data_IF_532017383607
#
_entry.id   IF_532017383607
#
_cell.length_a   1.000
_cell.length_b   1.000
_cell.length_c   1.000
_cell.angle_alpha   90.00
_cell.angle_beta   90.00
_cell.angle_gamma   90.00
#
_symmetry.space_group_name_H-M   'P 1'
#
loop_
_entity.id
_entity.type
_entity.pdbx_description
1 polymer ?
#
# COMPACT_ATOMS: atom_id res chain seq x y z
N UNK A 1 -16.80 6.06 -36.16
CA UNK A 1 -15.29 6.34 -35.97
C UNK A 1 -15.05 5.90 -34.41
N UNK A 2 -14.60 4.68 -33.93
CA UNK A 2 -14.67 4.86 -32.39
C UNK A 2 -13.27 5.73 -32.09
N UNK A 3 -14.04 6.85 -31.01
CA UNK A 3 -12.01 7.20 -30.64
C UNK A 3 -11.64 5.86 -29.77
N UNK A 4 -10.94 5.57 -30.02
CA UNK A 4 -10.04 5.03 -29.19
C UNK A 4 -9.28 5.95 -28.18
N UNK A 5 -10.06 5.64 -26.81
CA UNK A 5 -9.27 6.12 -25.60
C UNK A 5 -7.81 5.84 -25.65
N UNK A 6 -6.82 7.24 -26.34
CA UNK A 6 -5.29 7.36 -26.59
C UNK A 6 -5.00 6.51 -24.88
N UNK A 7 -4.59 5.16 -25.28
CA UNK A 7 -3.60 4.91 -23.90
C UNK A 7 -2.67 5.41 -23.71
N UNK A 8 -3.23 5.61 -21.97
CA UNK A 8 -2.61 6.66 -20.78
C UNK A 8 -1.12 6.92 -21.10
N UNK A 9 -0.45 7.82 -21.20
CA UNK A 9 0.89 7.97 -21.50
C UNK A 9 1.42 7.49 -20.20
N UNK A 10 2.87 6.64 -20.36
CA UNK A 10 3.72 6.21 -19.25
C UNK A 10 4.05 7.42 -18.50
N UNK A 11 4.07 7.32 -17.18
CA UNK A 11 4.56 8.05 -16.58
C UNK A 11 6.17 7.79 -15.60
N UNK A 12 7.09 8.56 -15.83
CA UNK A 12 8.06 7.67 -15.07
C UNK A 12 8.48 8.25 -14.23
N UNK A 13 8.44 7.80 -13.45
CA UNK A 13 9.49 8.77 -11.87
C UNK A 13 10.65 8.07 -11.66
N UNK A 14 11.83 9.02 -10.73
CA UNK A 14 12.97 8.94 -10.40
C UNK A 14 12.97 7.99 -9.24
N UNK A 15 13.60 6.82 -8.78
CA UNK A 15 13.87 6.80 -6.85
C UNK A 15 13.62 7.76 -6.14
N UNK A 16 14.42 8.85 -6.34
CA UNK A 16 14.28 9.33 -5.29
C UNK A 16 12.82 10.33 -5.02
N UNK A 17 11.85 10.24 -6.08
CA UNK A 17 10.87 10.52 -5.60
C UNK A 17 9.26 10.03 -4.54
N UNK A 18 10.31 8.71 -3.76
CA UNK A 18 10.22 8.05 -2.96
C UNK A 18 10.84 8.30 -1.76
N UNK A 19 12.10 9.41 -1.83
CA UNK A 19 12.97 9.47 -0.61
C UNK A 19 11.57 10.31 0.69
N UNK A 20 11.06 10.77 0.22
CA UNK A 20 9.88 11.37 1.38
C UNK A 20 8.41 10.96 0.86
N UNK A 21 7.69 10.88 1.65
CA UNK A 21 6.58 10.15 1.87
C UNK A 21 5.70 11.25 2.87
N UNK A 22 4.59 11.45 2.32
CA UNK A 22 3.76 12.48 2.97
C UNK A 22 2.72 11.40 3.65
N UNK A 23 2.70 11.06 5.22
CA UNK A 23 1.42 10.79 5.94
C UNK A 23 0.50 11.37 6.25
N UNK A 24 -0.65 11.58 6.16
CA UNK A 24 -1.79 12.39 6.63
C UNK A 24 -2.44 11.53 7.72
N UNK A 25 -2.93 12.11 8.65
CA UNK A 25 -3.61 11.38 10.01
C UNK A 25 -4.92 12.24 9.95
N UNK A 26 -5.97 12.13 10.51
CA UNK A 26 -7.15 13.03 10.73
C UNK A 26 -7.99 12.23 11.84
N UNK A 27 -7.44 11.46 12.67
CA UNK A 27 -8.01 11.00 13.88
C UNK A 27 -8.43 12.21 14.87
N UNK A 28 -9.30 11.92 16.00
CA UNK A 28 -9.67 12.36 17.02
C UNK A 28 -8.31 12.00 17.82
N UNK A 29 -8.15 13.07 19.13
CA UNK A 29 -7.75 13.17 20.12
C UNK A 29 -7.22 11.59 20.88
N UNK A 30 -8.70 11.59 21.41
CA UNK A 30 -8.97 10.01 22.01
C UNK A 30 -8.97 8.97 21.06
N UNK A 31 -8.77 9.07 19.52
CA UNK A 31 -8.67 7.43 18.82
C UNK A 31 -7.92 6.65 19.12
N UNK A 32 -8.37 5.70 19.33
CA UNK A 32 -6.99 4.30 19.83
C UNK A 32 -6.40 3.69 18.53
N UNK A 33 -6.80 4.21 17.61
CA UNK A 33 -5.74 4.52 16.61
C UNK A 33 -4.79 5.05 15.65
N UNK A 34 -5.08 6.66 16.64
CA UNK A 34 -4.48 7.34 16.13
C UNK A 34 -2.61 7.55 15.95
N UNK A 35 -2.23 6.81 15.94
CA UNK A 35 -0.49 6.69 16.55
C UNK A 35 -0.28 5.82 15.55
N UNK A 36 -0.68 4.56 15.82
CA UNK A 36 -0.47 3.22 15.34
C UNK A 36 0.50 3.27 13.60
N UNK A 37 -0.32 3.81 12.68
CA UNK A 37 0.76 3.97 11.24
C UNK A 37 1.89 5.06 12.00
N UNK A 38 1.52 6.05 12.69
CA UNK A 38 2.94 7.23 12.32
C UNK A 38 3.64 6.35 13.36
N UNK A 39 3.54 5.91 14.40
CA UNK A 39 4.50 4.48 15.50
C UNK A 39 5.28 3.59 14.25
N UNK A 40 4.73 2.70 13.42
CA UNK A 40 4.79 1.71 12.45
C UNK A 40 6.01 2.82 11.43
N UNK A 41 5.21 3.70 10.43
CA UNK A 41 6.61 4.47 9.12
C UNK A 41 7.64 4.89 10.34
N UNK A 42 7.52 5.51 11.57
CA UNK A 42 8.72 5.86 11.90
C UNK A 42 9.76 4.97 12.41
N UNK A 43 9.40 3.83 13.02
CA UNK A 43 10.12 2.60 13.23
C UNK A 43 10.80 1.74 12.66
N UNK A 44 10.08 1.75 11.10
CA UNK A 44 10.93 1.61 9.56
C UNK A 44 11.47 2.18 8.94
N UNK A 45 11.36 3.99 9.20
CA UNK A 45 12.08 4.64 8.19
C UNK A 45 13.68 4.06 9.26
N UNK A 46 13.58 4.27 10.78
CA UNK A 46 14.44 4.47 11.76
C UNK A 46 15.52 3.00 11.24
N UNK A 47 15.25 1.76 10.37
CA UNK A 47 15.48 0.67 9.98
C UNK A 47 16.56 1.07 8.85
N UNK A 48 16.36 1.76 7.65
CA UNK A 48 16.78 2.36 6.44
C UNK A 48 17.38 3.79 6.67
N UNK A 49 18.13 4.22 7.51
CA UNK A 49 18.58 5.39 7.93
C UNK A 49 19.13 6.49 6.16
N UNK A 50 18.76 7.61 6.18
CA UNK A 50 18.84 8.52 4.60
C UNK A 50 17.97 7.92 3.54
N UNK A 51 17.43 6.95 3.18
CA UNK A 51 16.62 6.56 2.49
C UNK A 51 14.84 6.52 2.08
N UNK A 52 14.74 6.75 3.62
CA UNK A 52 13.23 7.22 3.73
C UNK A 52 13.04 8.09 5.10
N UNK A 53 12.58 8.93 4.62
CA UNK A 53 12.20 10.26 5.49
C UNK A 53 10.24 10.37 5.51
N UNK A 54 9.65 10.13 6.41
CA UNK A 54 8.29 10.56 6.67
C UNK A 54 7.86 11.79 7.12
N UNK A 55 7.17 12.64 5.88
CA UNK A 55 6.57 13.87 6.62
C UNK A 55 4.95 13.38 7.22
N UNK A 56 4.77 13.77 8.34
CA UNK A 56 3.67 13.05 8.99
C UNK A 56 2.99 14.68 9.18
N UNK A 57 1.71 14.52 8.85
CA UNK A 57 0.88 15.98 8.93
C UNK A 57 -0.48 15.37 9.65
N UNK A 58 -0.78 16.18 11.20
CA UNK A 58 -2.17 16.15 11.40
C UNK A 58 -3.41 17.28 11.06
N UNK A 59 -4.16 16.80 10.21
CA UNK A 59 -5.27 17.34 9.67
C UNK A 59 -6.46 17.52 10.36
N UNK A 60 -7.34 18.44 10.44
CA UNK A 60 -8.82 18.48 11.53
C UNK A 60 -9.69 19.19 10.33
N UNK A 61 -9.20 19.41 9.31
CA UNK A 61 -10.50 19.72 8.54
C UNK A 61 -10.21 19.73 6.66
N UNK A 62 -11.05 19.87 6.22
CA UNK A 62 -10.89 19.74 4.46
C UNK A 62 -9.93 20.85 3.86
N UNK A 63 -9.92 22.01 4.55
CA UNK A 63 -8.61 22.63 3.76
C UNK A 63 -7.41 22.29 4.29
N UNK A 64 -7.26 22.16 5.55
CA UNK A 64 -5.75 21.66 6.04
C UNK A 64 -6.15 19.96 5.52
N UNK A 65 -6.41 19.23 4.65
CA UNK A 65 -6.37 18.24 3.89
C UNK A 65 -5.70 18.85 2.47
N UNK A 66 -6.37 19.33 1.57
CA UNK A 66 -6.17 20.11 0.29
C UNK A 66 -4.69 20.77 0.38
N UNK A 67 -4.38 21.59 1.56
CA UNK A 67 -2.84 22.40 2.08
C UNK A 67 -2.06 21.35 1.97
N UNK A 68 -2.36 20.01 2.69
CA UNK A 68 -0.86 19.26 2.62
C UNK A 68 -0.78 18.23 1.56
N UNK A 69 -1.88 17.76 0.78
CA UNK A 69 -1.86 17.52 -0.73
C UNK A 69 -1.24 18.15 -1.47
N UNK A 70 -1.51 20.16 -1.82
CA UNK A 70 -0.89 20.66 -2.62
C UNK A 70 0.46 21.39 -2.39
N UNK A 71 0.85 21.05 -0.86
CA UNK A 71 2.13 21.47 -0.47
C UNK A 71 3.40 20.34 -0.27
N UNK A 72 2.92 19.16 -1.06
CA UNK A 72 3.58 18.09 -1.28
C UNK A 72 4.13 18.04 -2.80
N UNK A 73 5.37 17.40 -2.53
CA UNK A 73 5.84 17.66 -4.43
C UNK A 73 6.36 15.91 -4.89
N UNK A 74 6.26 14.86 -3.29
CA UNK A 74 6.18 13.44 -3.78
C UNK A 74 5.80 12.97 -4.80
N UNK A 75 5.98 11.62 -4.62
CA UNK A 75 4.97 10.78 -5.63
C UNK A 75 4.04 10.14 -5.04
N UNK A 76 4.24 9.87 -3.28
CA UNK A 76 3.23 8.76 -2.63
C UNK A 76 2.94 9.61 -1.14
N UNK A 77 1.65 9.54 -0.92
CA UNK A 77 0.39 9.72 -0.14
C UNK A 77 0.16 8.10 0.77
N UNK A 78 0.26 8.72 2.27
CA UNK A 78 -0.60 7.15 3.00
C UNK A 78 -1.65 8.35 3.97
N UNK A 79 -3.04 7.84 3.31
CA UNK A 79 -3.67 8.99 4.07
C UNK A 79 -4.49 7.63 5.25
N UNK A 80 -4.22 8.07 6.37
CA UNK A 80 -4.65 7.35 7.73
C UNK A 80 -6.12 7.74 8.17
N UNK A 81 -7.22 7.13 8.38
CA UNK A 81 -8.95 7.61 8.63
C UNK A 81 -9.51 7.30 8.61
N UNK A 82 -11.00 6.71 9.59
CA UNK A 82 -12.07 6.46 9.55
C UNK A 82 -12.47 6.77 7.93
N UNK A 83 -12.75 5.45 6.98
CA UNK A 83 -13.54 5.46 6.01
C UNK A 83 -15.02 5.72 6.29
N UNK A 84 -16.01 6.46 5.32
CA UNK A 84 -17.55 6.70 6.04
C UNK A 84 -18.46 6.64 4.75
N UNK A 85 -19.24 6.26 4.82
CA UNK A 85 -20.71 6.82 4.16
C UNK A 85 -21.65 7.49 3.86
N UNK A 86 -21.92 8.56 3.02
CA UNK A 86 -22.83 9.28 3.61
C UNK A 86 -24.75 8.73 3.58
N UNK A 87 -25.39 8.27 4.36
CA UNK A 87 -26.38 7.89 4.48
C UNK A 87 -27.60 8.01 3.49
N UNK A 88 -27.52 9.18 2.69
CA UNK A 88 -28.68 9.71 1.92
C UNK A 88 -28.39 9.67 0.78
N UNK A 89 -26.78 10.14 0.47
CA UNK A 89 -26.12 10.01 -0.92
C UNK A 89 -25.64 9.04 -1.29
N UNK A 90 -25.47 7.79 0.06
CA UNK A 90 -24.65 7.04 -0.10
C UNK A 90 -23.10 6.96 -0.91
N UNK A 91 -22.38 8.48 -1.02
CA UNK A 91 -20.69 8.07 -1.20
C UNK A 91 -20.17 8.21 -0.49
N UNK A 92 -18.86 7.81 -0.90
CA UNK A 92 -17.83 7.39 0.20
C UNK A 92 -16.98 8.77 0.31
N UNK A 93 -16.87 8.96 2.23
CA UNK A 93 -16.29 9.85 2.64
C UNK A 93 -15.13 9.64 3.20
N UNK A 94 -14.04 10.11 3.37
CA UNK A 94 -13.27 10.33 4.96
C UNK A 94 -13.69 11.12 5.72
N UNK A 95 -13.46 10.80 7.38
CA UNK A 95 -13.65 11.13 8.34
C UNK A 95 -12.64 12.36 8.66
N UNK A 96 -12.67 13.18 8.72
CA UNK A 96 -11.57 14.30 8.84
C UNK A 96 -11.97 15.30 10.23
N UNK A 97 -11.31 15.14 11.05
CA UNK A 97 -11.52 15.75 12.36
C UNK A 97 -13.31 15.06 12.94
N UNK A 98 -14.51 16.29 12.83
CA UNK A 98 -15.72 15.74 12.68
C UNK A 98 -16.26 15.11 11.51
N UNK A 99 -15.77 15.93 10.78
CA UNK A 99 -16.76 16.25 9.12
C UNK A 99 -16.56 15.01 8.40
N UNK A 100 -17.29 14.58 7.53
CA UNK A 100 -17.42 14.07 6.11
C UNK A 100 -16.82 14.31 5.20
N UNK A 101 -15.65 13.86 4.38
CA UNK A 101 -15.30 14.70 3.49
C UNK A 101 -15.50 13.85 2.28
N UNK A 102 -16.50 14.25 1.54
CA UNK A 102 -16.49 14.06 0.06
C UNK A 102 -15.38 14.29 -0.99
N UNK A 103 -14.33 13.57 -1.16
CA UNK A 103 -13.30 13.93 -1.87
C UNK A 103 -13.46 13.92 -3.68
N UNK A 104 -14.83 13.75 -3.93
CA UNK A 104 -15.57 14.33 -5.02
C UNK A 104 -15.45 15.78 -5.31
N UNK A 105 -15.88 16.46 -3.89
CA UNK A 105 -15.81 17.95 -4.03
C UNK A 105 -15.08 18.50 -4.50
N UNK A 106 -13.42 17.74 -3.93
CA UNK A 106 -12.21 18.63 -4.37
C UNK A 106 -11.11 18.42 -5.29
N UNK A 107 -12.08 17.78 -6.57
CA UNK A 107 -11.76 18.18 -7.82
C UNK A 107 -11.35 19.29 -8.13
N UNK A 108 -10.25 19.68 -9.02
CA UNK A 108 -9.91 20.79 -9.45
C UNK A 108 -9.74 21.76 -8.25
N UNK A 109 -9.53 21.62 -6.86
CA UNK A 109 -8.84 22.16 -5.54
C UNK A 109 -8.02 21.36 -5.15
N UNK A 110 -8.09 20.52 -4.82
CA UNK A 110 -6.98 19.40 -4.36
C UNK A 110 -6.40 18.37 -5.69
N UNK A 111 -5.08 18.61 -5.58
CA UNK A 111 -3.99 18.41 -6.68
C UNK A 111 -3.37 16.98 -5.74
N UNK A 112 -3.84 15.88 -6.57
CA UNK A 112 -3.39 14.46 -6.04
C UNK A 112 -1.76 14.29 -6.29
N UNK A 113 -0.76 13.43 -6.07
CA UNK A 113 0.32 13.18 -6.53
C UNK A 113 -0.22 11.88 -7.10
N UNK A 114 0.78 11.20 -7.87
CA UNK A 114 0.26 9.81 -9.44
C UNK A 114 -0.15 9.14 -7.81
N UNK A 115 0.57 8.73 -6.66
CA UNK A 115 0.40 7.51 -5.95
C UNK A 115 -0.11 7.99 -4.50
N UNK A 116 -1.53 7.27 -4.36
CA UNK A 116 -2.11 7.61 -3.10
C UNK A 116 -2.71 6.26 -2.41
N UNK A 117 -2.04 6.10 -1.21
CA UNK A 117 -2.53 4.76 -0.15
C UNK A 117 -4.03 5.18 0.74
N UNK A 118 -4.57 4.37 0.79
CA UNK A 118 -5.60 4.89 1.42
C UNK A 118 -6.04 3.48 2.86
N UNK A 119 -4.98 3.97 4.00
CA UNK A 119 -5.34 2.96 5.04
C UNK A 119 -6.63 3.61 5.93
N UNK A 120 -7.65 3.29 5.40
CA UNK A 120 -8.73 3.77 5.73
C UNK A 120 -9.78 2.14 5.59
N UNK A 121 -11.04 1.88 5.81
CA UNK A 121 -12.01 1.43 5.76
C UNK A 121 -12.87 1.51 4.60
N UNK A 122 -13.31 0.22 3.81
CA UNK A 122 -14.47 0.41 3.01
C UNK A 122 -13.98 1.83 1.65
N UNK A 123 -12.90 2.20 1.62
CA UNK A 123 -12.71 3.21 0.81
C UNK A 123 -12.93 2.69 -1.12
N UNK A 124 -13.48 1.53 -1.26
CA UNK A 124 -13.58 1.45 -2.44
C UNK A 124 -14.99 0.30 -2.22
N UNK A 125 -15.54 0.39 -1.75
CA UNK A 125 -16.67 -0.88 -1.15
C UNK A 125 -17.61 -1.07 -2.81
N UNK A 126 -17.16 -2.27 -3.05
CA UNK A 126 -18.21 -2.53 -4.36
C UNK A 126 -19.73 -2.71 -4.30
N UNK A 127 -20.03 -2.62 -3.68
CA UNK A 127 -21.50 -3.23 -2.42
C UNK A 127 -22.32 -2.23 -2.08
N UNK A 128 -21.52 -0.79 -2.28
CA UNK A 128 -22.50 0.39 -1.31
C UNK A 128 -22.27 1.59 -2.46
N UNK A 129 -21.54 2.11 -3.42
CA UNK A 129 -21.51 2.26 -4.34
C UNK A 129 -20.05 2.76 -5.68
N UNK A 130 -20.14 3.43 -6.70
CA UNK A 130 -19.63 3.67 -7.25
C UNK A 130 -18.82 5.10 -7.37
N UNK A 131 -19.10 5.96 -6.25
CA UNK A 131 -18.79 6.95 -5.98
C UNK A 131 -18.27 6.83 -4.52
N UNK A 132 -17.02 6.31 -4.95
CA UNK A 132 -16.18 5.44 -3.73
C UNK A 132 -14.94 6.71 -3.46
N UNK A 133 -14.32 6.77 -2.53
CA UNK A 133 -13.28 7.38 -1.78
C UNK A 133 -12.34 7.25 -3.27
N UNK A 134 -12.06 6.42 -3.48
CA UNK A 134 -10.24 5.95 -4.19
C UNK A 134 -11.13 6.29 -5.46
N UNK A 135 -11.76 6.67 -6.14
CA UNK A 135 -12.42 7.16 -7.75
C UNK A 135 -12.56 8.64 -7.45
N UNK A 136 -12.61 9.07 -6.50
CA UNK A 136 -12.70 10.46 -5.72
C UNK A 136 -11.49 11.09 -5.68
N UNK A 137 -10.08 10.50 -5.66
CA UNK A 137 -8.49 10.65 -5.68
C UNK A 137 -7.89 10.10 -7.16
N UNK A 138 -8.97 9.34 -7.78
CA UNK A 138 -8.21 9.47 -9.33
C UNK A 138 -8.98 10.59 -9.63
N UNK A 139 -10.34 10.97 -9.66
CA UNK A 139 -10.80 12.78 -10.06
C UNK A 139 -10.09 13.87 -9.98
N UNK A 140 -9.33 13.61 -8.79
CA UNK A 140 -8.52 14.22 -8.33
C UNK A 140 -7.05 14.37 -9.25
N UNK A 141 -6.60 13.53 -9.90
CA UNK A 141 -5.32 13.55 -10.81
C UNK A 141 -4.61 12.12 -9.81
N UNK A 142 -5.09 11.67 -9.12
CA UNK A 142 -4.17 10.39 -8.69
C UNK A 142 -4.17 9.63 -9.75
N UNK A 143 -3.07 8.61 -9.92
CA UNK A 143 -2.92 7.57 -11.23
C UNK A 143 -3.01 6.05 -10.65
N UNK A 144 -2.86 5.66 -9.86
CA UNK A 144 -2.94 5.03 -8.67
C UNK A 144 -3.38 5.12 -7.56
N UNK A 145 -4.06 4.21 -7.22
CA UNK A 145 -5.04 4.64 -5.67
C UNK A 145 -5.33 2.68 -4.98
N UNK A 146 -3.79 2.86 -3.83
CA UNK A 146 -4.72 1.77 -3.27
C UNK A 146 -5.68 1.77 -2.00
N UNK A 147 -6.95 1.41 -2.63
CA UNK A 147 -8.02 1.57 -1.58
C UNK A 147 -8.44 0.01 -0.68
N UNK A 148 -9.52 -0.11 -0.24
CA UNK A 148 -9.81 -1.19 0.40
C UNK A 148 -11.19 -1.48 0.00
N UNK A 149 -11.67 -2.47 -0.19
CA UNK A 149 -13.22 -3.55 -0.69
C UNK A 149 -13.80 -3.67 0.81
N UNK A 150 -13.35 -4.49 1.79
CA UNK A 150 -14.01 -4.69 2.96
C UNK A 150 -12.94 -3.76 3.99
N UNK A 151 -13.61 -3.73 5.96
CA UNK A 151 -13.14 -3.30 6.63
C UNK A 151 -11.60 -3.59 7.08
N UNK A 152 -10.25 -3.09 7.11
CA UNK A 152 -9.43 -3.71 7.16
C UNK A 152 -8.90 -3.09 9.01
N UNK A 153 -8.36 -4.02 9.40
CA UNK A 153 -7.96 -4.09 10.63
C UNK A 153 -6.14 -2.76 11.34
N UNK A 154 -6.65 -1.74 12.04
CA UNK A 154 -6.02 -1.05 12.18
C UNK A 154 -4.45 -1.36 12.49
N UNK A 155 -4.18 -2.23 13.48
CA UNK A 155 -2.40 -2.23 13.43
C UNK A 155 -1.94 -2.89 12.24
N UNK A 156 -2.76 -3.69 11.66
CA UNK A 156 -2.82 -4.48 10.22
C UNK A 156 -2.15 -3.88 8.98
N UNK A 157 -3.48 -2.66 9.00
CA UNK A 157 -2.99 -1.42 7.97
C UNK A 157 -2.06 -0.60 8.20
N UNK A 158 -1.85 -0.38 9.49
CA UNK A 158 -0.43 0.64 10.35
C UNK A 158 1.01 0.15 9.34
N UNK A 159 1.08 -1.62 10.21
CA UNK A 159 2.09 -2.42 9.56
C UNK A 159 2.22 -2.39 7.73
N UNK A 160 1.09 -2.83 7.33
CA UNK A 160 1.23 -3.02 5.84
C UNK A 160 1.94 -1.47 5.16
N UNK A 161 1.32 -0.70 5.33
CA UNK A 161 1.39 0.77 5.14
C UNK A 161 2.85 1.35 5.04
N UNK A 162 3.12 1.11 6.80
CA UNK A 162 4.75 0.73 6.41
C UNK A 162 5.52 0.19 5.92
N UNK A 163 5.27 -1.04 6.22
CA UNK A 163 6.45 -2.09 4.98
C UNK A 163 6.07 -1.50 3.17
N UNK A 164 4.97 -0.84 2.77
CA UNK A 164 4.58 -0.89 1.16
C UNK A 164 5.50 0.63 1.81
N UNK A 165 5.79 1.93 2.35
CA UNK A 165 6.30 2.66 2.33
C UNK A 165 7.94 2.65 2.28
N UNK A 166 8.58 1.63 3.17
CA UNK A 166 9.70 1.05 3.02
C UNK A 166 10.39 0.48 1.65
N UNK A 167 8.99 -0.28 1.27
CA UNK A 167 9.45 -0.88 -0.23
C UNK A 167 9.58 0.10 -1.23
N UNK A 168 8.53 0.83 -1.53
CA UNK A 168 8.67 2.23 -2.38
C UNK A 168 10.06 3.19 -2.55
N UNK A 169 10.54 3.23 -1.18
CA UNK A 169 11.63 3.49 -1.14
C UNK A 169 13.31 2.80 -1.19
N UNK A 170 13.37 2.22 -0.36
CA UNK A 170 14.58 1.45 -0.39
C UNK A 170 14.76 0.03 -1.51
N UNK A 171 13.67 -0.57 -2.11
CA UNK A 171 13.79 -1.28 -2.54
C UNK A 171 13.29 -1.08 -4.37
N UNK A 172 12.96 -0.11 -4.47
CA UNK A 172 12.94 0.49 -5.37
C UNK A 172 14.59 1.35 -5.61
N UNK A 173 14.43 1.67 -4.98
CA UNK A 173 16.43 2.22 -5.43
C UNK A 173 17.05 1.27 -5.26
N UNK A 174 16.91 0.11 -4.57
CA UNK A 174 18.28 -0.84 -4.72
C UNK A 174 17.87 -1.54 -6.62
N UNK A 175 16.53 -1.76 -6.78
CA UNK A 175 16.23 -1.85 -8.15
C UNK A 175 16.77 -1.42 -9.11
N UNK A 176 16.67 0.14 -9.27
CA UNK A 176 16.64 0.79 -10.18
C UNK A 176 18.52 1.33 -9.57
N UNK A 177 18.90 1.87 -9.55
CA UNK A 177 20.22 2.50 -9.06
C UNK A 177 21.21 1.43 -8.78
N UNK A 178 20.91 -0.12 -8.47
CA UNK A 178 22.14 -1.12 -8.14
C UNK A 178 22.01 -2.32 -9.01
N UNK A 179 20.28 -2.30 -9.61
CA UNK A 179 20.71 -3.69 -10.03
C UNK A 179 20.17 -3.12 -11.51
N UNK A 180 19.81 -1.68 -11.85
CA UNK A 180 19.92 -1.06 -13.17
C UNK A 180 18.74 -2.00 -13.50
N UNK A 181 17.21 -2.30 -13.26
CA UNK A 181 16.07 -2.90 -13.59
C UNK A 181 15.26 -1.81 -13.18
N UNK A 182 14.47 -1.68 -14.30
CA UNK A 182 12.82 -0.25 -14.05
C UNK A 182 12.13 -1.62 -13.80
N UNK A 183 11.33 -1.01 -12.72
CA UNK A 183 9.74 -1.26 -11.90
C UNK A 183 8.67 -0.82 -11.83
N UNK A 184 7.62 -1.46 -12.16
CA UNK A 184 6.23 -0.90 -12.21
C UNK A 184 5.64 -0.85 -10.96
N UNK A 185 4.81 0.07 -10.92
CA UNK A 185 4.31 0.29 -9.78
C UNK A 185 3.33 -0.76 -8.95
N UNK A 186 2.75 -1.04 -10.44
CA UNK A 186 1.79 -2.46 -10.03
C UNK A 186 2.84 -3.30 -9.47
N UNK A 187 3.86 -3.50 -9.74
CA UNK A 187 4.85 -4.76 -8.70
C UNK A 187 5.59 -4.53 -7.68
N UNK A 188 5.55 -3.29 -7.63
CA UNK A 188 5.56 -3.09 -5.92
C UNK A 188 4.81 -2.98 -4.80
N UNK A 189 3.60 -2.48 -5.25
CA UNK A 189 1.95 -3.27 -4.57
C UNK A 189 1.85 -4.17 -4.98
N UNK A 190 1.63 -5.35 -5.79
CA UNK A 190 1.60 -6.73 -5.81
C UNK A 190 2.35 -7.59 -5.20
N UNK A 191 3.96 -7.18 -5.25
CA UNK A 191 4.65 -7.70 -4.76
C UNK A 191 4.81 -7.67 -2.92
N UNK A 192 4.22 -6.16 -2.48
CA UNK A 192 3.54 -6.23 -1.05
C UNK A 192 2.51 -7.14 -0.35
N UNK A 193 1.56 -7.13 -1.13
CA UNK A 193 0.69 -8.07 -1.14
C UNK A 193 0.84 -9.74 -0.38
N UNK A 194 1.68 -10.01 -1.86
CA UNK A 194 2.40 -11.52 -1.70
C UNK A 194 2.79 -11.60 -0.51
N UNK A 195 3.75 -10.43 0.16
CA UNK A 195 4.59 -10.53 1.37
C UNK A 195 4.17 -10.75 2.33
N UNK A 196 2.51 -9.89 2.56
CA UNK A 196 1.40 -9.29 3.56
C UNK A 196 0.65 -11.13 4.18
N UNK A 197 0.39 -11.43 2.27
CA UNK A 197 -0.42 -12.61 2.74
C UNK A 197 0.74 -13.81 3.25
N UNK A 198 2.06 -14.13 2.65
CA UNK A 198 2.90 -14.94 3.19
C UNK A 198 3.03 -14.82 4.46
N UNK A 199 3.46 -13.53 4.95
CA UNK A 199 3.43 -13.00 6.62
C UNK A 199 2.03 -13.40 7.44
N UNK A 200 1.06 -13.24 7.20
CA UNK A 200 -0.02 -14.06 7.58
C UNK A 200 -0.61 -14.88 7.62
N UNK A 201 0.06 -15.95 6.87
CA UNK A 201 -0.15 -17.48 6.96
C UNK A 201 1.10 -18.06 7.81
N UNK A 202 2.38 -17.38 7.63
CA UNK A 202 3.40 -18.01 8.74
C UNK A 202 2.68 -17.21 10.48
N UNK A 203 2.27 -16.07 10.62
CA UNK A 203 1.75 -15.85 11.46
C UNK A 203 0.72 -16.58 11.98
N UNK A 204 -0.54 -17.07 11.28
CA UNK A 204 -1.25 -17.85 11.79
C UNK A 204 -0.53 -19.48 11.81
N UNK A 205 0.09 -19.95 11.49
CA UNK A 205 0.51 -21.27 11.72
C UNK A 205 1.24 -21.23 12.89
N UNK A 206 2.17 -20.09 13.22
CA UNK A 206 2.99 -20.04 14.19
C UNK A 206 2.27 -19.57 15.78
N UNK A 207 0.75 -19.96 15.66
CA UNK A 207 -0.18 -19.08 16.62
C UNK A 207 -0.19 -21.02 17.11
N UNK A 208 -0.09 -22.04 16.06
CA UNK A 208 -0.81 -23.36 16.74
C UNK A 208 0.95 -24.41 16.19
N UNK A 209 1.83 -24.19 15.74
CA UNK A 209 3.39 -24.02 15.56
C UNK A 209 4.32 -23.52 16.35
N UNK A 210 5.04 -23.98 17.29
CA UNK A 210 5.58 -22.82 18.02
C UNK A 210 7.18 -23.78 17.68
N UNK A 211 7.70 -22.34 16.89
CA UNK A 211 8.95 -22.22 15.81
C UNK A 211 10.26 -21.40 16.87
N UNK A 212 11.52 -22.05 16.87
CA UNK A 212 12.75 -21.15 17.83
C UNK A 212 12.50 -19.72 17.04
N UNK A 213 13.13 -18.44 17.94
CA UNK A 213 12.80 -17.21 16.84
C UNK A 213 13.74 -16.98 15.30
N UNK A 214 15.02 -17.78 16.10
CA UNK A 214 15.82 -18.34 14.87
C UNK A 214 15.19 -18.85 13.66
N UNK A 215 14.40 -19.59 13.76
CA UNK A 215 14.49 -20.83 12.58
C UNK A 215 12.64 -20.07 11.32
N UNK A 216 12.00 -19.12 12.55
CA UNK A 216 11.10 -18.38 11.88
C UNK A 216 11.91 -17.27 11.08
N UNK A 217 13.07 -16.45 11.77
CA UNK A 217 13.30 -15.31 10.82
C UNK A 217 14.04 -15.93 9.92
N UNK A 218 14.77 -17.07 9.83
CA UNK A 218 15.13 -17.62 8.77
C UNK A 218 14.16 -17.75 7.83
N UNK A 219 13.53 -18.69 8.17
CA UNK A 219 11.86 -18.99 7.13
C UNK A 219 11.68 -17.60 6.63
N UNK A 220 11.37 -16.53 7.21
CA UNK A 220 10.35 -15.15 6.55
C UNK A 220 11.57 -14.50 5.26
N UNK A 221 12.87 -14.80 6.02
CA UNK A 221 14.04 -13.89 5.30
C UNK A 221 14.27 -15.29 3.87
N UNK A 222 14.15 -16.20 3.70
CA UNK A 222 13.51 -16.90 2.85
C UNK A 222 12.78 -16.84 1.99
N UNK A 223 11.48 -16.91 2.21
CA UNK A 223 10.80 -16.65 1.84
C UNK A 223 10.10 -15.20 0.77
N UNK A 224 10.45 -14.34 1.56
CA UNK A 224 10.73 -12.57 1.81
C UNK A 224 11.56 -12.73 0.55
N UNK A 225 12.62 -13.26 0.35
CA UNK A 225 13.61 -13.23 -0.90
C UNK A 225 13.21 -14.09 -1.91
N UNK A 226 12.30 -15.36 -2.19
CA UNK A 226 11.64 -15.42 -3.45
C UNK A 226 10.41 -14.08 -4.09
N UNK A 227 10.01 -13.32 -3.13
CA UNK A 227 8.96 -12.09 -3.81
C UNK A 227 10.40 -11.21 -4.23
N UNK A 228 11.29 -11.13 -3.48
CA UNK A 228 12.60 -10.13 -3.70
C UNK A 228 12.94 -10.31 -5.41
N UNK A 229 13.54 -11.24 -5.28
CA UNK A 229 13.67 -11.42 -6.57
C UNK A 229 13.27 -11.44 -8.34
N UNK A 230 11.80 -11.40 -7.55
CA UNK A 230 10.98 -11.17 -8.92
C UNK A 230 10.67 -13.26 -9.32
N UNK A 231 10.94 -13.81 -8.26
CA UNK A 231 11.03 -15.64 -9.03
C UNK A 231 9.67 -15.73 -9.60
N UNK A 232 9.03 -15.72 -10.39
CA UNK A 232 8.08 -16.61 -11.20
C UNK A 232 7.41 -17.74 -10.67
N UNK A 233 8.14 -18.38 -9.88
CA UNK A 233 7.87 -19.83 -8.96
C UNK A 233 7.33 -19.45 -7.26
N UNK A 234 7.46 -17.61 -7.12
CA UNK A 234 7.62 -17.90 -5.98
C UNK A 234 6.50 -18.20 -4.53
N UNK A 235 5.56 -18.65 -5.49
CA UNK A 235 4.52 -19.13 -4.56
C UNK A 235 4.55 -20.72 -4.50
N UNK A 236 4.76 -21.95 -5.57
CA UNK A 236 5.11 -23.14 -4.85
C UNK A 236 6.75 -22.73 -4.06
N UNK A 237 7.92 -22.11 -4.24
CA UNK A 237 8.72 -22.17 -3.53
C UNK A 237 8.34 -22.04 -2.19
N UNK A 238 7.61 -20.69 -1.51
CA UNK A 238 7.18 -20.29 -0.87
C UNK A 238 6.48 -21.29 0.37
N UNK A 239 5.57 -22.14 -0.41
CA UNK A 239 4.73 -22.85 0.25
C UNK A 239 5.15 -24.34 0.69
N UNK A 240 6.15 -24.87 -0.05
CA UNK A 240 7.25 -26.02 -0.06
C UNK A 240 8.07 -25.88 1.24
N UNK A 241 8.76 -24.13 1.49
CA UNK A 241 9.77 -24.26 2.50
C UNK A 241 8.71 -23.97 4.25
N UNK A 242 7.49 -23.59 3.83
CA UNK A 242 6.50 -22.75 4.96
C UNK A 242 6.16 -24.20 5.37
N UNK A 243 5.54 -25.44 4.80
CA UNK A 243 5.61 -26.56 4.85
C UNK A 243 6.24 -27.77 5.43
N UNK A 244 8.07 -27.51 4.93
CA UNK A 244 9.11 -27.81 5.22
C UNK A 244 9.59 -27.60 6.60
N UNK A 245 9.59 -26.26 7.09
CA UNK A 245 10.14 -26.08 8.17
C UNK A 245 9.06 -26.07 9.48
N UNK A 246 7.54 -25.68 8.62
CA UNK A 246 6.56 -26.43 9.94
C UNK A 246 6.06 -27.71 9.68
N UNK A 247 6.67 -28.56 9.30
CA UNK A 247 6.42 -30.11 9.33
C UNK A 247 4.80 -30.23 9.13
N UNK A 248 4.21 -29.75 8.26
CA UNK A 248 2.96 -29.54 7.70
C UNK A 248 2.60 -30.66 6.91
N UNK A 249 1.56 -31.36 7.13
CA UNK A 249 0.59 -32.04 5.38
C UNK A 249 -0.11 -31.11 4.40
N UNK A 250 0.19 -31.87 3.42
CA UNK A 250 -0.81 -30.71 2.53
C UNK A 250 -2.18 -30.50 2.77
N UNK A 251 -2.77 -31.33 3.42
CA UNK A 251 -4.06 -30.99 4.05
C UNK A 251 -4.19 -29.48 4.87
N UNK A 252 -3.71 -30.03 6.28
CA UNK A 252 -3.38 -28.81 7.05
C UNK A 252 -2.79 -27.56 6.38
N UNK A 253 -2.10 -27.49 5.86
CA UNK A 253 -1.48 -26.20 4.61
C UNK A 253 -2.27 -25.59 4.02
N UNK A 254 -3.30 -26.65 3.00
CA UNK A 254 -4.78 -26.29 2.99
C UNK A 254 -5.41 -25.31 3.75
N UNK A 255 -6.00 -25.52 5.15
CA UNK A 255 -6.97 -25.20 5.75
C UNK A 255 -5.86 -24.08 6.67
N UNK A 256 -4.58 -23.83 6.77
CA UNK A 256 -4.01 -22.36 6.46
C UNK A 256 -4.36 -21.51 5.86
N UNK A 257 -4.38 -22.04 4.83
CA UNK A 257 -4.64 -21.07 3.43
C UNK A 257 -5.87 -20.24 3.20
N UNK A 258 -7.02 -21.25 3.15
CA UNK A 258 -8.13 -21.07 3.16
C UNK A 258 -8.40 -20.08 4.18
N UNK A 259 -7.85 -20.18 5.59
CA UNK A 259 -8.09 -20.02 6.62
C UNK A 259 -7.52 -18.00 6.62
N UNK A 260 -6.55 -18.03 6.05
CA UNK A 260 -5.20 -16.59 5.93
C UNK A 260 -6.01 -16.06 4.66
N UNK A 261 -6.72 -16.79 3.37
CA UNK A 261 -6.97 -15.95 2.39
C UNK A 261 -8.75 -15.53 2.93
N UNK A 262 -9.76 -16.21 4.03
CA UNK A 262 -11.07 -16.49 4.52
C UNK A 262 -11.19 -15.06 5.33
N UNK A 263 -9.67 -14.72 6.35
CA UNK A 263 -9.38 -13.68 7.56
C UNK A 263 -8.27 -12.66 7.28
N UNK A 264 -7.71 -13.04 6.08
CA UNK A 264 -6.16 -12.23 6.04
C UNK A 264 -6.69 -10.43 5.87
N UNK A 265 -6.13 -9.48 6.29
CA UNK A 265 -6.24 -7.95 5.57
C UNK A 265 -5.99 -7.67 3.86
N UNK A 266 -4.79 -8.60 3.76
CA UNK A 266 -3.84 -8.61 2.31
C UNK A 266 -4.82 -8.73 0.92
N UNK A 267 -6.19 -9.49 1.27
CA UNK A 267 -7.16 -10.10 0.15
C UNK A 267 -7.80 -8.75 -0.13
N UNK A 268 -8.40 -7.65 1.45
CA UNK A 268 -9.43 -6.79 1.01
C UNK A 268 -8.27 -5.51 0.71
N UNK A 269 -7.59 -5.69 -0.17
CA UNK A 269 -6.79 -4.13 -0.40
C UNK A 269 -7.33 -4.09 -2.09
N UNK A 270 -7.82 -3.30 -2.59
CA UNK A 270 -7.32 -3.29 -4.24
C UNK A 270 -7.46 -1.85 -4.60
N UNK A 271 -6.27 -2.19 -5.65
CA UNK A 271 -5.71 -1.65 -7.05
C UNK A 271 -6.22 -0.35 -7.59
N UNK A 272 -6.26 0.62 -7.93
CA UNK A 272 -7.32 1.15 -9.00
C UNK A 272 -6.36 2.16 -9.42
N UNK A 273 -6.60 2.49 -10.70
CA UNK A 273 -6.64 3.58 -11.95
C UNK A 273 -5.59 2.59 -12.82
N UNK A 274 -4.44 3.30 -13.44
CA UNK A 274 -3.69 2.62 -14.28
C UNK A 274 -2.53 2.67 -13.32
N UNK A 275 -1.87 1.95 -12.31
CA UNK A 275 -0.73 1.51 -11.95
C UNK A 275 0.40 1.05 -12.99
N UNK A 276 0.09 0.29 -13.78
CA UNK A 276 0.82 -0.10 -15.03
C UNK A 276 1.95 0.70 -15.71
N UNK A 277 1.36 2.01 -15.40
CA UNK A 277 1.80 3.14 -15.94
C UNK A 277 2.65 3.98 -15.35
N UNK A 278 2.97 3.65 -14.28
CA UNK A 278 3.54 4.17 -13.35
C UNK A 278 4.93 3.30 -13.35
N UNK A 279 6.02 3.75 -13.93
CA UNK A 279 7.28 3.29 -14.16
C UNK A 279 8.43 4.10 -13.86
N UNK A 280 9.15 3.38 -12.73
CA UNK A 280 10.10 3.52 -11.76
C UNK A 280 11.22 3.65 -12.37
N UNK A 281 12.30 3.68 -12.98
CA UNK A 281 13.84 4.20 -13.33
C UNK A 281 14.12 5.49 -13.59
N UNK A 282 15.52 5.52 -13.68
CA UNK A 282 16.61 6.31 -13.57
C UNK A 282 16.61 7.05 -15.12
N UNK A 283 17.06 8.18 -15.57
CA UNK A 283 17.25 9.13 -16.32
C UNK A 283 18.25 8.39 -16.86
N UNK A 284 19.31 7.86 -16.35
CA UNK A 284 20.74 7.40 -17.35
C UNK A 284 19.86 5.92 -17.63
N UNK A 285 19.06 5.37 -16.96
CA UNK A 285 18.57 4.02 -18.07
C UNK A 285 17.61 4.50 -18.90
N UNK A 286 16.52 5.66 -18.95
CA UNK A 286 15.76 6.27 -20.18
C UNK A 286 16.77 6.41 -21.47
N UNK A 287 17.94 7.26 -21.16
CA UNK A 287 19.02 7.46 -22.31
C UNK A 287 19.87 6.44 -22.69
N UNK A 288 19.95 5.38 -22.25
CA UNK A 288 20.68 4.45 -22.62
C UNK A 288 20.07 3.57 -23.44
N UNK A 289 18.34 4.40 -24.56
CA UNK A 289 17.38 3.36 -24.71
C UNK A 289 17.16 3.65 -26.25
N UNK A 290 17.60 4.80 -26.50
CA UNK A 290 17.32 6.04 -27.45
C UNK A 290 18.69 5.53 -28.34
#
# INVERSE_FOLDING_TARGET
MMIELVPPRRMFLDPSAFEEILVISSFQDDDHLKDILSIAVKEVAQTIPGHLKIKHVRIKNKNDLVDAFNSFGGAMVILDCHGNHDERTRVGTLRIGSDDVDIWELRGTLRSPPIVILSACDTHAPDRTHATVANGFLSCGARAVLGTFLPIRGDRAGVFAARLAHRASWYVSTLVDKIETPVLWSEVVGSMIRLDLLSELINQIQRRRTLTQEDLDGLRFDVDMLIHSRDPNWWSGATTKIMQVMDLTDAEFKDFVSSAVGAGDSVRYTHLGNPETICITSEQMLGSGV
#
